data_IF_998887796018
#
_entry.id   IF_998887796018
#
_cell.length_a   1.000
_cell.length_b   1.000
_cell.length_c   1.000
_cell.angle_alpha   90.00
_cell.angle_beta   90.00
_cell.angle_gamma   90.00
#
_symmetry.space_group_name_H-M   'P 1'
#
loop_
_entity.id
_entity.type
_entity.pdbx_description
1 polymer ?
#
# COMPACT_ATOMS: atom_id res chain seq x y z
N UNK A 1 5.24 -8.20 -63.42
CA UNK A 1 4.10 -7.51 -62.61
C UNK A 1 3.46 -8.41 -61.77
N UNK A 2 3.51 -8.54 -60.31
CA UNK A 2 3.15 -9.43 -59.49
C UNK A 2 3.89 -9.14 -57.89
N UNK A 3 5.21 -8.98 -58.50
CA UNK A 3 5.98 -8.84 -57.13
C UNK A 3 5.71 -7.57 -56.34
N UNK A 4 4.83 -7.42 -56.19
CA UNK A 4 4.61 -5.90 -55.23
C UNK A 4 3.77 -6.09 -53.77
N UNK A 5 3.23 -7.83 -53.94
CA UNK A 5 2.18 -8.27 -52.86
C UNK A 5 2.84 -9.09 -52.01
N UNK A 6 4.11 -8.81 -51.35
CA UNK A 6 4.75 -9.78 -50.54
C UNK A 6 5.63 -9.10 -49.60
N UNK A 7 5.95 -7.60 -49.94
CA UNK A 7 6.93 -6.54 -49.18
C UNK A 7 5.64 -5.93 -48.23
N UNK A 8 4.59 -5.96 -48.62
CA UNK A 8 3.35 -5.22 -47.96
C UNK A 8 2.93 -6.19 -46.78
N UNK A 9 3.41 -7.34 -47.24
CA UNK A 9 2.72 -8.34 -45.48
C UNK A 9 4.54 -8.36 -44.32
N UNK A 10 5.42 -7.90 -44.76
CA UNK A 10 6.51 -8.43 -43.47
C UNK A 10 6.20 -7.03 -42.55
N UNK A 11 5.81 -5.83 -42.65
CA UNK A 11 5.62 -5.28 -41.58
C UNK A 11 4.61 -5.31 -41.04
N UNK A 12 3.43 -6.20 -41.04
CA UNK A 12 2.52 -6.58 -40.19
C UNK A 12 2.97 -7.97 -39.57
N UNK A 13 3.89 -8.53 -39.54
CA UNK A 13 4.27 -9.73 -38.84
C UNK A 13 5.64 -9.07 -37.83
N UNK A 14 5.42 -7.83 -37.67
CA UNK A 14 6.81 -7.22 -36.58
C UNK A 14 6.36 -6.13 -35.74
N UNK A 15 4.94 -6.08 -35.76
CA UNK A 15 4.16 -5.29 -35.03
C UNK A 15 2.84 -5.79 -34.79
N UNK A 16 2.84 -6.58 -33.85
CA UNK A 16 1.35 -6.72 -32.78
C UNK A 16 1.88 -8.05 -31.91
N UNK A 17 2.78 -8.33 -31.27
CA UNK A 17 3.20 -8.96 -29.48
C UNK A 17 3.75 -7.97 -29.04
N UNK A 18 3.36 -6.80 -28.42
CA UNK A 18 3.74 -5.83 -27.23
C UNK A 18 2.57 -5.50 -26.50
N UNK A 19 1.06 -5.88 -26.82
CA UNK A 19 0.33 -5.16 -26.46
C UNK A 19 -0.94 -6.32 -25.38
N UNK A 20 -0.27 -8.02 -24.57
CA UNK A 20 -0.64 -8.63 -23.67
C UNK A 20 0.18 -8.24 -22.33
N UNK A 21 1.13 -7.50 -21.85
CA UNK A 21 1.21 -7.44 -20.43
C UNK A 21 -0.19 -7.20 -19.75
N UNK A 22 -0.51 -8.27 -19.19
CA UNK A 22 -2.05 -8.28 -18.13
C UNK A 22 -1.72 -7.53 -17.06
N UNK A 23 -1.99 -6.03 -17.07
CA UNK A 23 -1.38 -5.48 -15.55
C UNK A 23 -2.63 -5.72 -14.74
N UNK A 24 -2.49 -6.79 -13.86
CA UNK A 24 -3.13 -7.18 -13.05
C UNK A 24 -3.02 -5.97 -11.88
N UNK A 25 -4.41 -4.80 -12.11
CA UNK A 25 -4.62 -3.93 -11.49
C UNK A 25 -5.23 -4.81 -10.25
N UNK A 26 -4.19 -5.13 -9.08
CA UNK A 26 -4.46 -5.55 -7.92
C UNK A 26 -4.90 -4.14 -7.08
N UNK A 27 -6.63 -3.93 -7.17
CA UNK A 27 -6.88 -2.53 -5.81
C UNK A 27 -7.39 -3.41 -4.70
N UNK A 28 -6.05 -3.63 -4.06
CA UNK A 28 -5.92 -4.34 -2.97
C UNK A 28 -6.48 -2.68 -1.91
N UNK A 29 -7.52 -2.63 -1.65
CA UNK A 29 -7.92 -1.83 -1.03
C UNK A 29 -7.80 -2.81 0.48
N UNK A 30 -6.77 -2.61 0.69
CA UNK A 30 -6.24 -3.28 2.50
C UNK A 30 -6.67 -1.91 3.42
N UNK A 31 -7.28 -2.91 4.25
CA UNK A 31 -7.89 -1.57 5.12
C UNK A 31 -6.86 -1.69 6.15
N UNK A 32 -6.04 -1.16 6.08
CA UNK A 32 -5.21 -0.26 6.61
C UNK A 32 -5.46 0.73 7.92
N UNK A 33 -5.51 0.10 9.04
CA UNK A 33 -5.85 0.62 10.48
C UNK A 33 -4.61 2.02 10.78
N UNK A 34 -6.08 2.67 10.74
CA UNK A 34 -4.54 3.85 10.77
C UNK A 34 -4.46 4.17 12.64
N UNK A 35 -3.33 4.40 13.02
CA UNK A 35 -3.39 4.26 14.69
C UNK A 35 -2.27 5.63 14.67
N UNK A 36 -1.76 6.15 15.98
CA UNK A 36 -1.10 7.64 16.34
C UNK A 36 0.16 6.82 17.37
N UNK A 37 1.27 7.39 17.24
CA UNK A 37 2.25 7.21 18.18
C UNK A 37 3.10 8.68 18.24
N UNK A 38 3.29 8.81 19.58
CA UNK A 38 4.04 9.66 20.09
C UNK A 38 6.28 9.98 19.37
N UNK A 39 5.92 11.17 19.39
CA UNK A 39 7.74 11.84 18.87
C UNK A 39 8.61 10.98 19.46
N UNK A 40 8.64 10.04 21.25
CA UNK A 40 9.55 9.77 21.55
C UNK A 40 8.67 8.78 23.05
N UNK A 41 7.70 8.31 22.51
CA UNK A 41 7.10 6.89 23.36
C UNK A 41 6.75 5.75 22.39
N UNK A 42 6.76 4.81 23.14
CA UNK A 42 7.06 3.13 22.87
C UNK A 42 5.50 2.42 22.26
N UNK A 43 4.58 3.41 22.08
CA UNK A 43 3.36 3.03 22.55
C UNK A 43 2.68 3.95 21.14
N UNK A 44 1.67 2.52 21.02
CA UNK A 44 0.58 3.52 19.91
C UNK A 44 -0.63 3.99 20.53
N UNK A 45 -1.36 4.50 20.13
CA UNK A 45 -2.23 5.28 20.73
C UNK A 45 -3.80 5.18 19.53
N UNK A 46 -5.20 5.32 19.76
CA UNK A 46 -6.33 5.68 19.32
C UNK A 46 -6.28 7.11 19.30
N UNK A 47 -7.23 7.41 18.14
CA UNK A 47 -7.32 9.27 17.87
C UNK A 47 -7.75 9.85 19.26
N UNK A 48 -7.38 10.77 19.58
CA UNK A 48 -7.97 10.95 20.37
C UNK A 48 -7.55 11.13 22.26
N UNK A 49 -6.48 10.22 22.47
CA UNK A 49 -5.78 10.07 23.42
C UNK A 49 -4.62 11.42 24.19
N UNK A 50 -4.97 11.51 25.43
CA UNK A 50 -4.48 12.68 26.01
C UNK A 50 -2.87 12.89 25.97
N UNK A 51 -2.40 11.75 25.64
CA UNK A 51 -1.16 11.63 25.36
C UNK A 51 -0.42 12.20 23.91
N UNK A 52 -1.13 12.10 23.24
CA UNK A 52 -1.36 12.92 21.73
C UNK A 52 -1.20 14.27 21.48
N UNK A 53 -1.95 15.12 22.77
CA UNK A 53 -1.58 16.77 22.86
C UNK A 53 -0.48 17.51 22.13
N UNK A 54 0.81 16.78 22.73
CA UNK A 54 1.84 17.18 22.36
C UNK A 54 2.38 16.84 20.91
N UNK A 55 2.06 15.72 20.11
CA UNK A 55 2.90 14.79 19.47
C UNK A 55 1.68 13.67 18.72
N UNK A 56 1.59 13.84 17.93
CA UNK A 56 0.72 13.17 16.90
C UNK A 56 0.85 12.64 15.67
N UNK A 57 1.81 11.57 15.55
CA UNK A 57 2.29 11.21 14.16
C UNK A 57 1.71 9.81 13.95
N UNK A 58 0.64 9.75 12.35
CA UNK A 58 -0.33 8.84 12.01
C UNK A 58 0.81 8.00 11.54
N UNK A 59 0.07 6.09 11.72
CA UNK A 59 0.88 4.96 10.64
C UNK A 59 0.51 4.17 11.05
N UNK A 60 0.30 2.99 10.24
CA UNK A 60 -0.40 2.23 10.30
C UNK A 60 -0.23 0.92 11.49
N UNK A 61 -1.47 0.24 12.18
CA UNK A 61 -1.27 -0.76 12.89
C UNK A 61 -0.27 -1.76 12.77
N UNK A 62 -0.10 -2.42 11.73
CA UNK A 62 0.92 -2.62 11.30
C UNK A 62 2.24 -2.58 11.27
N UNK A 63 2.65 -1.44 10.91
CA UNK A 63 3.90 -0.56 10.93
C UNK A 63 4.10 -0.28 13.13
N UNK A 64 2.95 0.42 13.16
CA UNK A 64 3.33 0.39 14.66
C UNK A 64 3.50 -1.06 15.40
N UNK A 65 3.10 -1.91 15.22
CA UNK A 65 3.44 -3.39 15.81
C UNK A 65 4.66 -4.04 15.47
N UNK A 66 5.21 -3.79 14.09
CA UNK A 66 6.07 -3.97 13.31
C UNK A 66 7.70 -3.96 14.10
N UNK A 67 7.57 -1.79 14.37
CA UNK A 67 8.14 -1.21 14.87
C UNK A 67 8.29 -1.15 16.98
N UNK A 68 7.73 -2.64 17.28
CA UNK A 68 7.71 -2.72 18.52
C UNK A 68 6.54 -2.08 19.50
N UNK A 69 5.82 -0.94 19.08
CA UNK A 69 4.97 -0.22 19.85
C UNK A 69 4.15 -0.79 19.89
N UNK A 70 3.77 -1.01 22.02
CA UNK A 70 2.69 -1.43 22.40
C UNK A 70 1.45 -0.69 22.41
N UNK A 71 0.68 -1.19 22.63
CA UNK A 71 -0.56 -0.94 22.77
C UNK A 71 -0.70 0.05 24.35
N UNK A 72 -1.47 1.29 24.01
CA UNK A 72 -1.77 2.22 25.24
C UNK A 72 -2.82 1.73 26.23
N UNK A 73 -2.57 1.10 27.62
CA UNK A 73 -3.30 1.04 28.18
C UNK A 73 -4.38 2.05 28.82
N UNK A 74 -4.31 3.54 28.29
CA UNK A 74 -5.09 4.64 28.47
C UNK A 74 -6.18 4.25 27.69
N UNK A 75 -6.31 4.39 26.26
CA UNK A 75 -7.14 4.58 25.48
C UNK A 75 -7.47 3.61 24.85
N UNK A 76 -7.20 2.23 24.82
CA UNK A 76 -7.10 0.75 24.71
C UNK A 76 -7.17 0.80 23.22
N UNK A 77 -6.04 1.10 22.30
CA UNK A 77 -5.97 1.27 20.79
C UNK A 77 -6.71 -0.07 20.28
N UNK A 78 -7.48 -0.42 18.70
CA UNK A 78 -7.76 -1.38 18.43
C UNK A 78 -6.24 -2.28 17.90
N UNK A 79 -5.72 -3.52 18.12
CA UNK A 79 -5.34 -4.63 17.93
C UNK A 79 -5.58 -5.67 17.09
N UNK A 80 -4.63 -5.74 16.42
CA UNK A 80 -4.63 -7.62 15.57
C UNK A 80 -4.72 -8.01 16.23
N UNK A 81 -5.82 -9.45 16.33
CA UNK A 81 -6.32 -9.88 16.84
C UNK A 81 -5.77 -11.64 15.87
N UNK A 82 -4.94 -11.73 15.83
CA UNK A 82 -4.41 -13.37 14.98
C UNK A 82 -5.83 -14.77 15.18
#
# INVERSE_FOLDING_TARGET
MKKAKVLLALVFSLVFIAESVPTVVVNAAEETTVVYVTKTGEKYHSEGCRYLKKSKIEKSLEDAIDEGDEPCSVCHPPQITE
#
